data_IF_239530420542
#
_entry.id   IF_239530420542
#
_cell.length_a   1.000
_cell.length_b   1.000
_cell.length_c   1.000
_cell.angle_alpha   90.00
_cell.angle_beta   90.00
_cell.angle_gamma   90.00
#
_symmetry.space_group_name_H-M   'P 1'
#
loop_
_entity.id
_entity.type
_entity.pdbx_description
1 polymer ?
#
# COMPACT_ATOMS: atom_id res chain seq x y z
N UNK A 1 1.93 6.16 -20.98
CA UNK A 1 1.65 6.53 -19.76
C UNK A 1 1.12 5.48 -18.45
N UNK A 2 2.03 5.20 -17.72
CA UNK A 2 1.92 4.35 -16.63
C UNK A 2 0.62 4.93 -15.51
N UNK A 3 -0.08 4.50 -15.00
CA UNK A 3 -1.21 4.55 -13.99
C UNK A 3 -0.88 3.69 -13.00
N UNK A 4 -0.69 4.42 -11.86
CA UNK A 4 -0.29 3.38 -10.47
C UNK A 4 -1.49 3.98 -9.46
N UNK A 5 -1.85 2.85 -9.09
CA UNK A 5 -2.87 2.87 -7.77
C UNK A 5 -2.33 1.80 -6.50
N UNK A 6 -2.51 2.85 -5.12
CA UNK A 6 -2.10 1.91 -4.06
C UNK A 6 -3.61 2.56 -3.01
N UNK A 7 -4.26 1.59 -3.16
CA UNK A 7 -5.18 1.10 -2.37
C UNK A 7 -4.90 0.89 -0.60
N UNK A 8 -4.96 1.90 0.30
CA UNK A 8 -4.39 1.13 1.24
C UNK A 8 -5.14 1.62 2.63
N UNK A 9 -4.81 1.25 3.60
CA UNK A 9 -5.71 1.87 5.15
C UNK A 9 -4.99 2.60 5.57
N UNK A 10 -5.95 4.43 5.78
CA UNK A 10 -5.86 5.12 6.71
C UNK A 10 -5.26 5.23 7.63
N UNK A 11 -4.07 6.17 7.58
CA UNK A 11 -3.64 6.54 9.11
C UNK A 11 -1.50 6.20 8.65
N UNK A 12 -1.20 6.64 7.62
CA UNK A 12 0.41 6.69 7.30
C UNK A 12 0.20 8.47 7.14
N UNK A 13 1.51 8.54 7.49
CA UNK A 13 1.81 10.00 7.79
C UNK A 13 2.29 10.37 6.23
N UNK A 14 2.43 11.67 5.90
CA UNK A 14 2.95 12.56 4.83
C UNK A 14 3.73 11.56 4.38
N UNK A 15 5.38 12.07 5.14
CA UNK A 15 6.23 11.12 4.93
C UNK A 15 6.62 10.17 4.52
N UNK A 16 5.74 8.97 5.16
CA UNK A 16 5.73 7.47 4.44
C UNK A 16 4.89 7.56 2.69
N UNK A 17 4.07 8.24 2.94
CA UNK A 17 3.49 8.83 1.33
C UNK A 17 4.31 9.22 0.54
N UNK A 18 5.28 9.76 0.80
CA UNK A 18 6.00 10.76 0.01
C UNK A 18 7.24 9.76 -0.66
N UNK A 19 7.76 8.96 0.65
CA UNK A 19 8.63 7.52 0.10
C UNK A 19 8.07 6.54 -0.20
N UNK A 20 7.22 6.15 -0.32
CA UNK A 20 6.70 5.38 -0.85
C UNK A 20 5.76 5.61 -2.67
N UNK A 21 5.50 6.78 -2.22
CA UNK A 21 5.60 7.43 -4.10
C UNK A 21 7.04 7.84 -4.57
N UNK A 22 7.99 7.72 -4.28
CA UNK A 22 8.89 7.82 -4.82
C UNK A 22 9.34 6.51 -5.22
N UNK A 23 9.39 5.96 -4.04
CA UNK A 23 10.12 4.31 -4.74
C UNK A 23 9.03 3.82 -5.62
N UNK A 24 7.86 3.76 -6.03
CA UNK A 24 6.75 3.28 -6.76
C UNK A 24 7.08 3.58 -8.12
N UNK A 25 7.21 5.01 -8.25
CA UNK A 25 7.90 6.15 -9.72
C UNK A 25 9.34 5.34 -9.91
N UNK A 26 10.31 4.98 -9.08
CA UNK A 26 11.77 4.99 -9.46
C UNK A 26 11.35 3.52 -10.02
N UNK A 27 10.81 2.80 -9.44
CA UNK A 27 11.05 1.09 -9.71
C UNK A 27 10.27 1.16 -11.00
N UNK A 28 8.69 1.45 -11.60
CA UNK A 28 8.12 1.57 -12.45
C UNK A 28 9.03 2.39 -13.65
N UNK A 29 9.63 3.37 -13.09
CA UNK A 29 10.65 4.15 -14.05
C UNK A 29 11.53 3.06 -14.64
N UNK A 30 12.26 2.24 -13.67
CA UNK A 30 13.55 1.18 -13.93
C UNK A 30 12.73 -0.38 -14.97
N UNK A 31 11.90 -0.41 -14.66
CA UNK A 31 10.94 -1.56 -15.49
C UNK A 31 10.43 -0.96 -16.67
N UNK A 32 10.06 -0.05 -16.72
CA UNK A 32 9.90 0.24 -18.56
C UNK A 32 10.26 1.32 -19.26
N UNK A 33 11.23 2.02 -19.03
CA UNK A 33 12.13 3.30 -19.02
C UNK A 33 10.73 4.47 -19.66
N UNK A 34 10.07 4.36 -18.90
CA UNK A 34 9.29 5.31 -19.06
C UNK A 34 9.73 6.90 -18.53
N UNK A 35 9.64 8.23 -18.79
CA UNK A 35 9.76 9.39 -18.05
C UNK A 35 8.86 9.41 -17.16
N UNK A 36 8.81 10.35 -15.98
CA UNK A 36 8.08 10.40 -14.73
C UNK A 36 6.97 11.44 -15.76
N UNK A 37 7.27 12.34 -16.57
CA UNK A 37 6.00 13.00 -16.82
C UNK A 37 4.50 12.30 -17.39
N UNK A 38 5.34 10.62 -18.01
CA UNK A 38 4.29 9.85 -18.11
C UNK A 38 3.31 9.06 -17.47
N UNK A 39 3.85 9.66 -16.37
CA UNK A 39 3.30 8.37 -14.98
C UNK A 39 2.48 8.98 -14.39
N UNK A 40 1.25 8.58 -13.49
CA UNK A 40 0.29 9.43 -12.71
C UNK A 40 0.31 8.05 -10.83
N UNK A 41 0.60 8.79 -9.69
CA UNK A 41 0.14 7.73 -9.05
C UNK A 41 -0.47 8.35 -7.97
N UNK A 42 -1.55 7.65 -7.71
CA UNK A 42 -3.10 7.97 -6.93
C UNK A 42 -2.81 6.73 -5.74
N UNK A 43 -2.73 7.40 -4.27
CA UNK A 43 -3.17 6.63 -2.74
C UNK A 43 -4.64 6.95 -2.59
N UNK A 44 -5.42 6.08 -2.30
CA UNK A 44 -6.50 5.73 -1.60
C UNK A 44 -6.96 5.00 -0.36
N UNK A 45 -7.68 6.00 0.56
CA UNK A 45 -7.09 5.51 1.83
C UNK A 45 -8.58 5.31 2.30
N UNK A 46 -9.19 3.83 3.12
CA UNK A 46 -9.88 3.50 3.50
C UNK A 46 -10.34 3.08 4.93
N UNK A 47 -10.91 2.75 5.53
CA UNK A 47 -10.77 1.88 7.02
C UNK A 47 -10.21 0.57 6.98
N UNK A 48 -9.95 0.16 7.87
CA UNK A 48 -9.68 -1.23 7.88
C UNK A 48 -10.58 -2.20 7.30
N UNK A 49 -12.03 -1.98 7.88
CA UNK A 49 -13.11 -3.06 7.31
C UNK A 49 -13.62 -2.99 6.02
N UNK A 50 -12.90 -1.65 5.10
CA UNK A 50 -12.94 -1.94 3.85
C UNK A 50 -11.81 -2.94 3.11
N UNK A 51 -11.20 -3.52 3.84
CA UNK A 51 -10.20 -4.03 3.58
C UNK A 51 -10.29 -5.71 3.75
N UNK A 52 -10.26 -6.75 3.28
CA UNK A 52 -10.45 -8.06 3.07
C UNK A 52 -9.12 -8.31 2.88
N UNK A 53 -8.13 -9.43 3.52
CA UNK A 53 -7.22 -10.20 3.42
C UNK A 53 -7.53 -11.72 3.43
N UNK A 54 -7.54 -12.48 3.06
CA UNK A 54 -7.56 -13.95 3.32
C UNK A 54 -9.07 -14.39 4.18
N UNK A 55 -9.63 -13.72 3.15
CA UNK A 55 -11.53 -13.48 4.18
C UNK A 55 -11.92 -12.62 5.20
N UNK A 56 -10.56 -12.14 5.73
CA UNK A 56 -11.09 -11.60 7.24
C UNK A 56 -10.57 -10.14 6.64
N UNK A 57 -11.67 -9.23 7.52
CA UNK A 57 -11.82 -7.93 7.21
C UNK A 57 -10.37 -7.50 8.30
N UNK A 58 -9.68 -6.45 7.98
CA UNK A 58 -8.44 -5.74 8.00
C UNK A 58 -9.13 -5.06 9.25
N UNK A 59 -8.01 -5.36 10.34
CA UNK A 59 -8.35 -3.83 11.89
C UNK A 59 -7.79 -2.23 11.03
N UNK A 60 -8.86 -1.08 11.68
CA UNK A 60 -7.78 0.18 11.17
C UNK A 60 -6.38 0.03 11.56
N UNK A 61 -5.78 0.84 10.84
CA UNK A 61 -4.26 0.60 11.19
C UNK A 61 -3.75 1.32 12.24
N UNK A 62 -2.72 1.04 12.75
CA UNK A 62 -1.97 1.39 14.09
C UNK A 62 -0.70 1.22 13.38
N UNK A 63 0.14 2.47 13.94
CA UNK A 63 1.44 2.97 13.52
C UNK A 63 2.58 1.93 13.99
N UNK A 64 2.99 0.96 12.95
CA UNK A 64 4.02 0.11 13.25
C UNK A 64 3.31 -1.11 12.74
N UNK A 65 1.92 -1.05 12.29
CA UNK A 65 1.37 -2.84 12.28
C UNK A 65 0.86 -3.10 13.59
N UNK A 66 0.91 -2.81 14.53
CA UNK A 66 1.03 -3.56 15.87
C UNK A 66 -0.26 -3.84 16.36
N UNK A 67 -1.48 -4.28 15.30
CA UNK A 67 -2.81 -4.45 14.96
C UNK A 67 -2.64 -5.44 14.17
N UNK A 68 -1.86 -5.75 13.58
CA UNK A 68 -1.73 -7.14 12.45
C UNK A 68 -1.13 -8.26 12.36
N UNK A 69 -0.78 -8.41 13.94
CA UNK A 69 0.23 -9.13 14.63
C UNK A 69 -0.92 -10.98 14.15
N UNK A 70 -2.02 -10.59 14.61
CA UNK A 70 -3.21 -12.08 14.15
C UNK A 70 -2.80 -12.07 12.71
N UNK A 71 -2.96 -11.38 11.71
CA UNK A 71 -3.32 -11.40 10.65
C UNK A 71 -1.92 -12.09 9.40
N UNK A 72 -1.08 -11.61 10.24
CA UNK A 72 0.46 -11.96 10.08
C UNK A 72 0.46 -13.17 10.18
N UNK A 73 -0.05 -13.47 11.51
CA UNK A 73 0.29 -14.88 12.06
C UNK A 73 -0.40 -15.98 11.17
N UNK A 74 -2.19 -15.85 10.62
CA UNK A 74 -2.47 -16.92 9.96
C UNK A 74 -2.00 -16.69 8.68
N UNK A 75 -2.00 -15.39 7.36
CA UNK A 75 -0.77 -15.88 6.57
C UNK A 75 0.44 -16.71 6.17
N UNK A 76 1.06 -16.32 7.28
CA UNK A 76 2.24 -17.38 7.45
C UNK A 76 1.60 -19.02 7.54
N UNK A 77 0.63 -19.16 7.88
CA UNK A 77 -0.47 -20.65 8.17
C UNK A 77 -0.54 -21.25 7.04
N UNK A 78 -0.97 -20.19 6.10
CA UNK A 78 -1.71 -20.69 4.55
C UNK A 78 -0.29 -20.61 3.63
N UNK A 79 0.89 -20.83 4.17
CA UNK A 79 1.85 -20.85 2.95
C UNK A 79 2.54 -22.46 3.67
#
# INVERSE_FOLDING_TARGET
>A
MSIISCDMRQGRSDEQKQALAAGLIAAVRAATGEPITEMFLVIREGRGVNFIEAGEHLPDFVEGNRNDARLIKNLQQQR
#
